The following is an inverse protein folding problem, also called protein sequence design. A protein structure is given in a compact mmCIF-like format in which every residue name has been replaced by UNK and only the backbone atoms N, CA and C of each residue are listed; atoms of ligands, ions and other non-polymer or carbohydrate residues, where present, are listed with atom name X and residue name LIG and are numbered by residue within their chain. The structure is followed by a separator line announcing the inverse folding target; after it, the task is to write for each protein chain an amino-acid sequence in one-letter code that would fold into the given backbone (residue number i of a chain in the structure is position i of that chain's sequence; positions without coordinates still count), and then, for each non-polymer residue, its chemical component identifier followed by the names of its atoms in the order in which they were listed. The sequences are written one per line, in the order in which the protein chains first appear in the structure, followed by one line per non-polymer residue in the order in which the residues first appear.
data_IF_587098293039
#
_entry.id   IF_587098293039
#
_cell.length_a   1.000
_cell.length_b   1.000
_cell.length_c   1.000
_cell.angle_alpha   90.00
_cell.angle_beta   90.00
_cell.angle_gamma   90.00
#
_symmetry.space_group_name_H-M   'P 1'
#
loop_
_entity.id
_entity.type
_entity.pdbx_description
1 polymer ?
#
# COMPACT_ATOMS: atom_id res chain seq x y z
N UNK A 1 -38.40 -27.47 -0.07
CA UNK A 1 -37.13 -27.89 -0.93
C UNK A 1 -36.74 -26.56 -1.29
N UNK A 2 -35.07 -26.66 -0.61
CA UNK A 2 -34.59 -25.55 -0.94
C UNK A 2 -33.73 -26.07 -2.33
N UNK A 3 -33.80 -24.74 -2.82
CA UNK A 3 -33.38 -24.85 -4.26
C UNK A 3 -31.44 -24.73 -3.87
N UNK A 4 -30.61 -25.13 -4.39
CA UNK A 4 -28.80 -25.72 -3.86
C UNK A 4 -28.71 -25.14 -5.16
N UNK A 5 -27.88 -24.03 -5.28
CA UNK A 5 -27.68 -23.29 -6.42
C UNK A 5 -26.12 -24.24 -6.98
N UNK A 6 -25.53 -24.69 -7.88
CA UNK A 6 -24.26 -25.12 -8.49
C UNK A 6 -22.90 -23.97 -8.01
N UNK A 7 -22.23 -24.39 -6.88
CA UNK A 7 -21.23 -23.27 -6.91
C UNK A 7 -19.85 -23.77 -7.69
N UNK A 8 -19.48 -23.49 -8.55
CA UNK A 8 -18.15 -23.27 -9.29
C UNK A 8 -17.16 -23.11 -8.37
N UNK A 9 -16.18 -24.39 -7.41
CA UNK A 9 -14.93 -23.99 -7.10
C UNK A 9 -14.15 -22.93 -7.87
N UNK A 10 -13.58 -21.93 -7.85
CA UNK A 10 -13.07 -20.93 -7.97
C UNK A 10 -11.05 -21.02 -7.13
N UNK A 11 -10.73 -22.44 -6.79
CA UNK A 11 -9.74 -22.36 -6.32
C UNK A 11 -9.40 -21.18 -5.46
N UNK A 12 -8.56 -21.27 -4.59
CA UNK A 12 -8.02 -20.60 -3.33
C UNK A 12 -7.54 -19.01 -4.08
N UNK A 13 -8.41 -18.26 -3.32
CA UNK A 13 -8.69 -16.86 -3.19
C UNK A 13 -7.52 -15.99 -3.38
N UNK A 14 -7.13 -15.52 -4.33
CA UNK A 14 -6.17 -14.12 -4.86
C UNK A 14 -6.12 -12.81 -3.73
N UNK A 15 -7.67 -13.00 -4.21
CA UNK A 15 -8.24 -11.31 -3.80
C UNK A 15 -9.47 -11.30 -2.99
N UNK A 16 -9.76 -10.68 -1.96
CA UNK A 16 -11.28 -10.21 -1.35
C UNK A 16 -11.19 -9.39 -0.70
N UNK A 17 -12.12 -8.46 -1.36
CA UNK A 17 -12.70 -7.03 -1.05
C UNK A 17 -11.62 -6.27 -2.22
N UNK A 18 -10.74 -6.43 -2.72
CA UNK A 18 -9.92 -5.66 -3.35
C UNK A 18 -8.62 -5.98 -2.28
N UNK A 19 -8.66 -6.61 -1.24
CA UNK A 19 -7.07 -6.68 -0.77
C UNK A 19 -6.62 -8.04 -1.32
N UNK A 20 -5.17 -7.86 -1.63
CA UNK A 20 -4.54 -8.94 -1.67
C UNK A 20 -3.92 -10.08 -0.90
N UNK A 21 -4.43 -11.24 -0.69
CA UNK A 21 -4.79 -12.20 -0.07
C UNK A 21 -4.17 -14.01 -0.67
N UNK A 22 -2.79 -13.95 0.24
CA UNK A 22 -1.57 -15.04 0.31
C UNK A 22 -2.11 -16.28 1.08
N UNK A 23 -2.48 -17.80 0.33
CA UNK A 23 -2.96 -18.50 1.28
C UNK A 23 -1.69 -19.23 1.64
N UNK A 24 -1.05 -19.19 3.11
CA UNK A 24 0.41 -20.20 3.29
C UNK A 24 -0.22 -21.57 3.99
N UNK A 25 0.75 -22.61 4.12
CA UNK A 25 0.51 -23.35 5.13
C UNK A 25 0.19 -22.93 6.80
N UNK A 26 0.80 -21.83 6.92
CA UNK A 26 0.75 -21.63 8.49
C UNK A 26 -0.35 -20.68 8.50
N UNK A 27 -1.34 -20.28 7.74
CA UNK A 27 -2.35 -19.28 7.85
C UNK A 27 -2.55 -18.10 6.82
N UNK A 28 -3.34 -17.30 6.89
CA UNK A 28 -3.38 -16.24 5.66
C UNK A 28 -2.86 -14.83 5.72
N UNK A 29 -1.53 -14.32 4.78
CA UNK A 29 -1.29 -13.34 4.42
C UNK A 29 -1.92 -12.08 4.24
N UNK A 30 -2.16 -11.22 4.54
CA UNK A 30 -3.02 -10.09 3.54
C UNK A 30 -2.02 -9.60 3.31
N UNK A 31 -1.67 -8.68 2.10
CA UNK A 31 -0.84 -8.19 1.50
C UNK A 31 -1.37 -6.84 0.58
N UNK A 32 -0.47 -5.57 0.52
CA UNK A 32 -0.88 -4.45 0.03
C UNK A 32 0.20 -4.36 -1.24
N UNK A 33 1.25 -5.60 -1.54
CA UNK A 33 2.25 -5.06 -2.19
C UNK A 33 1.50 -4.47 -4.03
N UNK A 34 0.88 -4.64 -4.67
CA UNK A 34 0.22 -4.53 -5.53
C UNK A 34 -0.51 -3.05 -5.32
N UNK A 35 -1.53 -2.47 -3.82
CA UNK A 35 -1.31 -1.39 -3.98
C UNK A 35 -0.64 -0.52 -3.73
N UNK A 36 1.07 -0.65 -2.88
CA UNK A 36 1.72 0.19 -2.62
C UNK A 36 2.68 0.27 -4.25
N UNK A 37 2.44 -0.78 -5.27
CA UNK A 37 3.01 -0.84 -6.55
C UNK A 37 2.41 0.47 -7.13
N UNK A 38 1.03 0.42 -7.48
CA UNK A 38 0.25 1.03 -8.05
C UNK A 38 0.33 2.82 -7.64
N UNK A 39 0.22 2.87 -6.81
CA UNK A 39 0.47 3.99 -5.97
C UNK A 39 1.95 4.78 -6.59
N UNK A 40 3.58 4.20 -6.04
CA UNK A 40 4.28 4.15 -6.92
C UNK A 40 4.64 4.92 -8.32
N UNK A 41 3.61 3.63 -9.17
CA UNK A 41 3.63 3.78 -10.71
C UNK A 41 2.93 4.84 -10.59
N UNK A 42 1.59 5.14 -10.41
CA UNK A 42 1.13 6.64 -10.38
C UNK A 42 1.70 7.87 -10.32
N UNK A 43 2.48 8.17 -9.49
CA UNK A 43 3.53 9.17 -9.07
C UNK A 43 4.84 9.13 -9.61
N UNK A 44 5.40 8.66 -10.65
CA UNK A 44 6.58 8.01 -11.36
C UNK A 44 7.69 7.88 -10.07
N UNK A 45 7.11 7.34 -9.14
CA UNK A 45 7.97 6.75 -7.96
C UNK A 45 9.02 5.41 -7.85
N UNK A 46 8.82 4.60 -9.09
CA UNK A 46 9.12 3.19 -8.81
C UNK A 46 10.31 2.79 -8.67
N UNK A 47 10.96 3.98 -9.33
CA UNK A 47 12.66 4.23 -9.39
C UNK A 47 12.83 4.69 -7.85
N UNK A 48 12.40 5.34 -6.96
CA UNK A 48 12.92 6.20 -5.91
C UNK A 48 13.59 5.65 -5.14
N UNK A 49 14.50 6.71 -4.56
CA UNK A 49 15.57 5.47 -3.53
C UNK A 49 15.11 5.31 -2.31
N UNK A 50 15.02 3.97 -1.75
CA UNK A 50 14.63 3.83 -0.52
C UNK A 50 15.04 4.49 0.62
N UNK A 51 14.45 4.61 1.65
CA UNK A 51 14.24 5.71 2.56
C UNK A 51 14.13 3.98 3.92
N UNK A 52 15.05 4.38 4.88
CA UNK A 52 15.18 3.42 5.87
C UNK A 52 13.97 3.83 7.11
N UNK A 53 14.11 4.61 7.04
CA UNK A 53 13.22 5.95 8.16
C UNK A 53 11.83 6.06 7.27
N UNK A 54 11.19 5.97 7.68
CA UNK A 54 9.61 5.97 6.84
C UNK A 54 9.04 7.61 7.69
N UNK A 55 8.46 8.14 6.99
CA UNK A 55 7.83 9.66 7.11
C UNK A 55 7.02 9.27 8.53
N UNK A 56 6.83 9.96 9.42
CA UNK A 56 5.80 10.08 10.30
C UNK A 56 4.18 10.21 9.77
N UNK A 57 3.24 9.70 9.80
CA UNK A 57 1.90 9.58 9.40
C UNK A 57 1.31 10.47 10.55
N UNK A 58 0.80 11.34 9.67
CA UNK A 58 0.09 13.00 9.74
C UNK A 58 0.97 13.99 9.65
N UNK A 59 2.40 13.75 9.82
CA UNK A 59 3.16 14.85 8.95
C UNK A 59 2.95 15.86 8.09
N UNK A 60 2.02 16.94 8.37
CA UNK A 60 1.91 18.04 7.79
C UNK A 60 2.91 18.43 6.74
N UNK A 61 3.42 18.55 5.88
CA UNK A 61 3.79 19.12 4.74
C UNK A 61 3.68 20.41 4.63
N UNK A 62 4.57 21.87 5.28
CA UNK A 62 4.19 23.00 5.27
C UNK A 62 4.95 23.25 3.56
N UNK A 63 4.91 24.21 3.07
CA UNK A 63 5.61 25.07 2.03
C UNK A 63 6.40 25.33 2.57
N UNK A 64 8.18 25.00 2.84
CA UNK A 64 9.20 26.61 2.96
C UNK A 64 9.21 27.20 2.48
N UNK A 65 8.42 28.59 2.74
CA UNK A 65 8.84 29.98 2.59
C UNK A 65 10.24 30.42 2.47
N UNK A 66 11.32 30.46 1.95
CA UNK A 66 12.80 30.98 2.17
C UNK A 66 12.25 31.92 2.70
N UNK A 67 12.43 32.63 3.99
CA UNK A 67 12.57 33.63 4.73
C UNK A 67 12.73 33.81 6.24
N UNK A 68 14.15 33.42 6.79
CA UNK A 68 14.70 33.96 8.02
C UNK A 68 16.18 34.73 7.44
N UNK A 69 17.05 35.36 7.14
CA UNK A 69 18.17 35.68 7.07
C UNK A 69 18.72 34.83 8.54
N UNK A 70 19.46 34.19 8.76
CA UNK A 70 20.55 33.89 9.39
C UNK A 70 21.48 34.82 9.69
N UNK A 71 21.43 35.55 10.91
CA UNK A 71 22.53 36.96 11.39
C UNK A 71 23.80 36.10 11.70
N UNK A 72 24.70 36.02 11.01
CA UNK A 72 26.02 35.05 10.64
C UNK A 72 26.45 36.09 12.23
N UNK A 73 26.34 35.39 13.61
CA UNK A 73 27.17 36.01 14.90
C UNK A 73 28.46 35.02 14.61
#
# INVERSE_FOLDING_TARGET
MTQEFEMTDIGLMSYYLGIEVKQLEKGIFISQEQYAREILEKFNMINSKHVTTPIETGTKLSEYEEGDDVDPS
#
